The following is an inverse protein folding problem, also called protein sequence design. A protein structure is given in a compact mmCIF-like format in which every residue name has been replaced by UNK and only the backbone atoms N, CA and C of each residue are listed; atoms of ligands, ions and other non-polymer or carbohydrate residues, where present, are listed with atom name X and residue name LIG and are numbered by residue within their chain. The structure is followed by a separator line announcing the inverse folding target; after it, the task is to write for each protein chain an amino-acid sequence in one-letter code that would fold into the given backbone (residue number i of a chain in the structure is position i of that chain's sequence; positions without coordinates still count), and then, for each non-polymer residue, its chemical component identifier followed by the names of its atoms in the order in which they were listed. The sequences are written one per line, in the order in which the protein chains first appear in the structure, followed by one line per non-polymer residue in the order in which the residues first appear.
data_IF_298400102285
#
_entry.id   IF_298400102285
#
_cell.length_a   1.000
_cell.length_b   1.000
_cell.length_c   1.000
_cell.angle_alpha   90.00
_cell.angle_beta   90.00
_cell.angle_gamma   90.00
#
_symmetry.space_group_name_H-M   'P 1'
#
loop_
_entity.id
_entity.type
_entity.pdbx_description
1 polymer ?
#
# COMPACT_ATOMS: atom_id res chain seq x y z
N UNK A 1 -66.57 17.01 -32.84
CA UNK A 1 -65.86 17.84 -32.33
C UNK A 1 -65.86 17.91 -30.89
N UNK A 2 -64.90 16.90 -29.88
CA UNK A 2 -64.59 16.89 -28.89
C UNK A 2 -64.34 17.98 -27.99
N UNK A 3 -64.65 18.07 -26.96
CA UNK A 3 -64.83 19.40 -25.67
C UNK A 3 -63.49 19.40 -25.57
N UNK A 4 -62.97 20.85 -25.50
CA UNK A 4 -61.58 21.16 -25.08
C UNK A 4 -61.86 20.77 -23.79
N UNK A 5 -60.90 20.07 -23.05
CA UNK A 5 -60.47 20.05 -21.52
C UNK A 5 -59.67 21.10 -21.11
N UNK A 6 -60.55 22.14 -20.39
CA UNK A 6 -59.90 23.13 -19.66
C UNK A 6 -58.87 22.71 -18.48
N UNK A 7 -57.71 23.06 -18.28
CA UNK A 7 -57.07 22.66 -17.33
C UNK A 7 -57.44 23.88 -16.11
N UNK A 8 -57.69 23.50 -14.95
CA UNK A 8 -58.21 24.32 -13.94
C UNK A 8 -57.06 24.70 -13.33
N UNK A 9 -56.95 26.00 -13.01
CA UNK A 9 -55.82 26.57 -12.08
C UNK A 9 -55.29 25.89 -10.82
N UNK A 10 -56.42 25.00 -10.52
CA UNK A 10 -55.57 24.13 -8.87
C UNK A 10 -54.90 23.33 -9.63
N UNK A 11 -55.51 22.40 -11.11
CA UNK A 11 -54.50 21.24 -11.77
C UNK A 11 -53.49 21.97 -12.37
N UNK A 12 -53.11 23.07 -12.74
CA UNK A 12 -52.22 23.46 -13.06
C UNK A 12 -50.86 23.94 -11.52
N UNK A 13 -51.31 24.40 -10.69
CA UNK A 13 -50.70 24.39 -9.34
C UNK A 13 -50.23 23.34 -8.83
N UNK A 14 -51.25 22.06 -8.49
CA UNK A 14 -50.94 20.96 -8.30
C UNK A 14 -49.63 20.31 -9.32
N UNK A 15 -49.97 20.83 -10.57
CA UNK A 15 -49.04 19.84 -11.72
C UNK A 15 -47.43 20.78 -11.26
N UNK A 16 -47.14 21.91 -11.07
CA UNK A 16 -46.25 22.24 -10.87
C UNK A 16 -45.86 22.22 -9.45
N UNK A 17 -46.44 22.19 -7.74
CA UNK A 17 -46.08 21.69 -6.94
C UNK A 17 -45.30 20.46 -6.75
N UNK A 18 -45.79 19.37 -7.78
CA UNK A 18 -45.44 17.78 -8.08
C UNK A 18 -44.24 18.02 -8.89
N UNK A 19 -44.31 18.99 -9.61
CA UNK A 19 -43.22 19.46 -10.09
C UNK A 19 -41.60 19.78 -10.04
N UNK A 20 -41.88 20.35 -8.96
CA UNK A 20 -41.14 20.70 -8.17
C UNK A 20 -40.79 20.34 -6.77
N UNK A 21 -41.44 19.58 -6.51
CA UNK A 21 -41.25 18.01 -5.30
C UNK A 21 -40.19 17.27 -6.40
N UNK A 22 -40.05 16.71 -7.19
CA UNK A 22 -39.43 15.95 -7.80
C UNK A 22 -38.18 16.51 -8.44
N UNK A 23 -37.92 17.85 -8.99
CA UNK A 23 -36.89 18.32 -8.95
C UNK A 23 -36.39 18.50 -7.68
N UNK A 24 -36.74 19.14 -6.55
CA UNK A 24 -36.04 19.10 -5.10
C UNK A 24 -35.45 17.80 -4.68
N UNK A 25 -36.63 16.46 -4.83
CA UNK A 25 -35.76 15.40 -4.65
C UNK A 25 -34.40 15.26 -4.85
N UNK A 26 -35.05 15.18 -6.77
CA UNK A 26 -33.74 14.62 -7.59
C UNK A 26 -32.52 15.38 -7.06
N UNK A 27 -32.48 16.94 -6.97
CA UNK A 27 -31.53 17.35 -6.49
C UNK A 27 -30.71 17.27 -5.32
N UNK A 28 -31.47 16.87 -4.26
CA UNK A 28 -30.72 16.26 -2.93
C UNK A 28 -30.40 15.26 -3.00
N UNK A 29 -31.03 14.18 -4.16
CA UNK A 29 -30.18 12.57 -4.46
C UNK A 29 -28.69 13.12 -5.64
N UNK A 30 -28.85 13.34 -5.96
CA UNK A 30 -27.79 14.29 -7.11
C UNK A 30 -26.42 15.11 -6.05
N UNK A 31 -27.18 15.55 -4.97
CA UNK A 31 -26.30 16.44 -4.24
C UNK A 31 -25.15 15.36 -3.15
N UNK A 32 -26.29 14.50 -3.07
CA UNK A 32 -25.56 12.82 -1.78
C UNK A 32 -24.18 12.30 -2.52
N UNK A 33 -25.00 11.86 -3.70
CA UNK A 33 -24.15 11.24 -4.94
C UNK A 33 -23.03 11.85 -4.86
N UNK A 34 -22.72 12.93 -5.28
CA UNK A 34 -21.47 13.73 -5.88
C UNK A 34 -20.35 14.34 -4.79
N UNK A 35 -21.24 14.25 -3.15
CA UNK A 35 -20.76 14.23 -2.32
C UNK A 35 -19.86 13.38 -1.28
N UNK A 36 -20.32 11.89 -2.12
CA UNK A 36 -20.05 10.70 -1.33
C UNK A 36 -19.14 10.02 -2.48
N UNK A 37 -18.93 10.59 -3.24
CA UNK A 37 -17.45 10.59 -4.59
C UNK A 37 -16.58 10.98 -4.14
N UNK A 38 -17.16 12.86 -3.85
CA UNK A 38 -15.51 13.78 -3.42
C UNK A 38 -15.12 13.00 -2.02
N UNK A 39 -15.90 12.19 -1.48
CA UNK A 39 -14.19 11.65 0.16
C UNK A 39 -13.87 9.93 -0.72
N UNK A 40 -13.60 10.40 -1.83
CA UNK A 40 -13.24 8.68 -2.12
C UNK A 40 -11.57 9.19 -2.42
N UNK A 41 -10.77 8.70 -2.53
CA UNK A 41 -9.14 8.58 -2.64
C UNK A 41 -8.84 7.12 -3.32
N UNK A 42 -7.80 7.37 -3.88
CA UNK A 42 -7.35 5.90 -4.11
C UNK A 42 -6.21 5.14 -3.11
N UNK A 43 -6.96 3.90 -3.13
CA UNK A 43 -6.21 2.99 -2.31
C UNK A 43 -5.80 1.62 -2.94
N UNK A 44 -4.74 1.04 -1.95
CA UNK A 44 -4.25 -0.39 -2.72
C UNK A 44 -4.91 -1.33 -1.36
N UNK A 45 -5.25 -2.33 -2.06
CA UNK A 45 -5.38 -3.99 -1.34
C UNK A 45 -3.87 -4.24 -1.03
N UNK A 46 -3.37 -4.78 -0.07
CA UNK A 46 -2.55 -5.49 -0.25
C UNK A 46 -2.69 -6.84 0.08
N UNK A 47 -3.32 -7.27 -0.08
CA UNK A 47 -3.87 -8.38 -0.38
C UNK A 47 -4.21 -8.92 -1.52
N UNK A 48 -4.49 -8.20 -2.26
CA UNK A 48 -4.92 -8.00 -3.81
C UNK A 48 -3.48 -8.03 -4.39
N UNK A 49 -2.95 -7.13 -4.06
CA UNK A 49 -1.12 -7.07 -4.86
C UNK A 49 -0.54 -7.82 -4.50
N UNK A 50 -0.11 -8.30 -6.24
CA UNK A 50 0.82 -9.70 -6.32
C UNK A 50 2.49 -8.98 -6.39
N UNK A 51 2.34 -7.76 -6.23
CA UNK A 51 3.93 -7.68 -5.94
C UNK A 51 4.62 -7.53 -7.01
N UNK A 52 4.03 -7.35 -8.29
CA UNK A 52 4.31 -7.66 -10.01
C UNK A 52 5.38 -7.25 -10.15
N UNK A 53 6.40 -7.81 -11.16
CA UNK A 53 8.09 -7.26 -11.95
C UNK A 53 7.60 -7.26 -13.41
N UNK A 54 7.79 -5.72 -13.45
CA UNK A 54 7.53 -5.59 -14.91
C UNK A 54 9.07 -5.97 -15.60
N UNK A 55 9.03 -6.78 -16.65
CA UNK A 55 9.74 -7.51 -17.27
C UNK A 55 9.97 -6.39 -18.47
N UNK A 56 8.89 -5.40 -18.44
CA UNK A 56 9.60 -4.65 -19.93
C UNK A 56 10.02 -2.95 -19.68
N UNK A 57 10.63 -2.93 -18.01
CA UNK A 57 11.53 -2.11 -17.87
C UNK A 57 12.87 -2.67 -17.83
N UNK A 58 13.80 -2.03 -17.63
CA UNK A 58 14.99 -2.57 -17.49
C UNK A 58 15.49 -3.00 -16.64
N UNK A 59 14.60 -2.42 -15.55
CA UNK A 59 14.82 -2.99 -13.82
C UNK A 59 14.10 -3.87 -13.56
N UNK A 60 13.32 -4.32 -13.86
CA UNK A 60 11.89 -5.70 -13.36
C UNK A 60 11.42 -5.27 -12.50
N UNK A 61 10.87 -3.61 -12.07
CA UNK A 61 10.55 -3.24 -11.18
C UNK A 61 8.78 -3.20 -11.45
N UNK A 62 8.37 -3.43 -9.91
CA UNK A 62 6.83 -2.92 -10.28
C UNK A 62 6.30 -1.92 -11.11
N UNK A 63 5.07 -2.31 -11.73
CA UNK A 63 4.39 -1.29 -12.00
C UNK A 63 4.32 0.40 -11.14
N UNK A 64 4.44 0.48 -10.51
CA UNK A 64 4.11 1.56 -9.73
C UNK A 64 5.25 2.47 -9.43
N UNK A 65 6.33 1.89 -9.41
CA UNK A 65 7.77 2.65 -9.35
C UNK A 65 7.75 3.35 -10.70
N UNK A 66 7.00 2.73 -11.98
CA UNK A 66 7.22 3.51 -12.85
C UNK A 66 5.71 4.42 -13.61
N UNK A 67 4.53 3.73 -13.77
CA UNK A 67 3.60 4.26 -13.97
C UNK A 67 2.60 5.73 -13.17
N UNK A 68 3.19 6.16 -12.03
CA UNK A 68 2.67 6.95 -11.30
C UNK A 68 3.05 7.96 -11.98
N UNK A 69 2.34 9.24 -11.87
CA UNK A 69 2.72 10.43 -12.98
C UNK A 69 3.55 11.29 -12.22
N UNK A 70 3.08 11.37 -10.69
CA UNK A 70 4.56 12.04 -9.61
C UNK A 70 6.03 10.72 -9.79
N UNK A 71 6.90 11.65 -9.40
CA UNK A 71 8.24 11.03 -8.99
C UNK A 71 8.73 11.79 -8.31
N UNK A 72 9.23 10.79 -7.29
CA UNK A 72 8.94 9.37 -6.98
C UNK A 72 7.39 8.85 -6.55
N UNK A 73 6.98 8.12 -7.15
CA UNK A 73 6.03 7.29 -7.13
C UNK A 73 4.62 7.87 -5.23
N UNK A 74 3.51 8.07 -5.45
CA UNK A 74 2.87 8.54 -4.57
C UNK A 74 2.72 6.71 -4.26
N UNK A 75 2.90 5.58 -4.43
CA UNK A 75 2.87 4.66 -3.95
C UNK A 75 4.03 4.40 -3.49
N UNK A 76 4.13 3.58 -1.72
CA UNK A 76 5.10 3.53 -0.91
C UNK A 76 5.31 2.36 -0.85
N UNK A 77 6.22 1.66 0.09
CA UNK A 77 6.35 0.78 0.88
C UNK A 77 6.47 1.53 2.33
N UNK A 78 5.59 0.40 3.37
CA UNK A 78 5.03 0.90 4.22
C UNK A 78 4.82 -0.24 5.13
N UNK A 79 6.09 -0.05 6.47
CA UNK A 79 5.52 -0.93 7.38
C UNK A 79 4.81 -1.29 8.84
N UNK A 80 3.67 -2.20 8.58
CA UNK A 80 3.44 -2.37 9.81
C UNK A 80 3.90 -3.22 11.03
N UNK A 81 4.39 -2.11 12.27
CA UNK A 81 5.74 -2.54 13.08
C UNK A 81 4.58 -3.17 13.90
N UNK A 82 3.29 -3.67 14.20
CA UNK A 82 2.52 -4.33 15.07
C UNK A 82 2.84 -6.11 14.25
N UNK A 83 3.07 -6.63 12.65
CA UNK A 83 3.39 -7.50 12.56
C UNK A 83 5.12 -7.47 12.37
N UNK A 84 5.78 -6.45 12.35
CA UNK A 84 6.94 -6.17 12.29
C UNK A 84 7.90 -7.44 13.32
N UNK A 85 9.17 -8.35 12.90
CA UNK A 85 9.40 -9.34 13.48
C UNK A 85 11.27 -8.59 14.42
N UNK A 86 11.10 -7.04 14.15
CA UNK A 86 12.13 -6.84 14.14
C UNK A 86 13.80 -7.07 14.23
N UNK A 87 13.91 -8.33 12.53
CA UNK A 87 14.82 -9.09 12.74
C UNK A 87 16.42 -8.66 12.64
N UNK A 88 17.34 -9.37 13.19
CA UNK A 88 18.31 -9.28 13.30
C UNK A 88 18.81 -9.00 11.67
N UNK A 89 18.71 -9.87 10.83
CA UNK A 89 18.74 -10.25 9.02
C UNK A 89 17.28 -10.00 9.09
N UNK A 90 16.74 -8.72 8.80
CA UNK A 90 15.61 -8.70 7.51
C UNK A 90 15.55 -8.94 6.02
N UNK A 91 15.10 -10.33 5.49
CA UNK A 91 15.40 -10.78 4.14
C UNK A 91 14.73 -9.55 2.90
N UNK A 92 13.83 -8.37 3.59
CA UNK A 92 13.33 -7.27 2.65
C UNK A 92 14.41 -6.32 2.99
N UNK A 93 15.23 -6.39 3.54
CA UNK A 93 16.33 -5.21 3.52
C UNK A 93 17.65 -5.83 2.78
N UNK A 94 18.73 -6.95 3.02
CA UNK A 94 19.29 -7.66 2.60
C UNK A 94 19.40 -8.61 1.88
N UNK A 95 20.23 -8.86 0.61
CA UNK A 95 20.39 -9.90 0.12
C UNK A 95 20.63 -11.50 0.94
N UNK A 96 19.85 -12.06 1.23
CA UNK A 96 20.23 -12.86 2.26
C UNK A 96 21.03 -13.99 1.51
N UNK A 97 21.61 -14.46 0.43
CA UNK A 97 22.42 -14.82 -0.65
C UNK A 97 23.54 -14.09 -0.90
N UNK A 98 23.53 -12.88 -0.61
CA UNK A 98 25.05 -12.21 -0.15
C UNK A 98 26.07 -13.18 0.75
N UNK A 99 27.24 -12.79 0.65
CA UNK A 99 28.26 -13.37 1.34
C UNK A 99 28.14 -13.53 2.66
N UNK A 100 27.95 -14.13 3.73
CA UNK A 100 27.98 -14.54 5.12
C UNK A 100 29.05 -13.73 5.27
N UNK A 101 28.71 -13.19 6.22
CA UNK A 101 29.72 -12.10 7.43
C UNK A 101 30.57 -13.04 8.11
N UNK A 102 32.48 -12.53 7.51
CA UNK A 102 33.21 -13.29 8.87
C UNK A 102 32.68 -13.03 10.17
N UNK A 103 32.85 -13.44 11.25
CA UNK A 103 33.22 -13.18 12.52
C UNK A 103 33.56 -11.57 12.92
N UNK A 104 34.97 -11.44 12.84
CA UNK A 104 35.19 -10.20 12.24
C UNK A 104 34.65 -9.12 11.78
N UNK A 105 33.89 -9.18 10.51
CA UNK A 105 33.18 -8.15 10.13
C UNK A 105 31.85 -7.94 10.33
N UNK A 106 31.16 -8.76 10.98
CA UNK A 106 29.92 -8.82 12.11
C UNK A 106 30.52 -7.47 13.37
N UNK A 107 31.41 -7.63 13.59
CA UNK A 107 31.79 -6.94 14.69
C UNK A 107 32.07 -6.06 14.48
N UNK A 108 33.01 -5.54 13.29
CA UNK A 108 33.18 -4.34 12.60
C UNK A 108 31.79 -3.38 12.22
N UNK A 109 30.88 -3.99 12.00
CA UNK A 109 29.73 -4.07 11.27
C UNK A 109 29.00 -2.63 12.85
N UNK A 110 29.31 -3.22 13.82
CA UNK A 110 28.50 -3.13 15.42
C UNK A 110 27.41 -2.18 15.44
N UNK A 111 26.48 -2.44 16.51
CA UNK A 111 25.30 -1.95 16.76
C UNK A 111 24.48 -0.84 15.59
N UNK A 112 26.05 -0.05 14.98
CA UNK A 112 24.90 1.12 14.12
C UNK A 112 26.19 0.81 13.05
N UNK A 113 25.58 0.68 11.87
CA UNK A 113 25.48 1.35 10.92
C UNK A 113 24.05 2.15 10.55
N UNK A 114 24.00 2.88 10.30
CA UNK A 114 22.83 3.95 8.98
C UNK A 114 23.20 2.92 8.14
N UNK A 115 22.07 2.32 7.95
CA UNK A 115 21.39 1.65 6.59
C UNK A 115 21.81 1.68 4.93
N UNK A 116 23.25 2.87 5.04
CA UNK A 116 23.75 3.01 3.50
C UNK A 116 24.42 1.96 3.43
N UNK A 117 24.20 1.59 2.05
CA UNK A 117 24.95 0.61 1.74
C UNK A 117 26.55 1.65 1.34
N UNK A 118 27.14 1.31 2.24
CA UNK A 118 28.44 2.26 2.34
C UNK A 118 29.45 1.50 1.46
N UNK A 119 29.94 2.15 0.44
CA UNK A 119 31.27 1.21 -0.88
C UNK A 119 31.91 0.16 0.27
N UNK A 120 31.94 -0.81 0.78
CA UNK A 120 32.76 -2.13 1.27
C UNK A 120 31.77 -2.90 2.13
N UNK A 121 30.56 -2.81 2.36
CA UNK A 121 29.91 -3.33 3.36
C UNK A 121 29.08 -4.50 1.99
N UNK A 122 29.83 -6.17 2.15
CA UNK A 122 29.89 -7.22 1.36
C UNK A 122 27.77 -7.71 1.04
N UNK A 123 27.20 -6.77 2.08
CA UNK A 123 25.63 -7.15 2.01
C UNK A 123 25.26 -6.05 0.77
N UNK A 124 24.40 -6.58 -0.61
CA UNK A 124 23.45 -6.10 -1.37
C UNK A 124 22.40 -5.57 -0.70
N UNK A 125 21.32 -4.70 -0.81
CA UNK A 125 20.48 -4.17 -0.52
C UNK A 125 19.38 -4.58 -1.05
N UNK A 126 18.35 -4.94 -0.90
CA UNK A 126 17.01 -5.64 -1.64
C UNK A 126 16.38 -4.06 -2.31
N UNK A 127 16.52 -2.87 -1.54
CA UNK A 127 15.62 -1.87 -2.06
C UNK A 127 16.65 -1.04 -2.52
N UNK A 128 16.37 -0.83 -4.34
CA UNK A 128 17.51 -0.37 -5.47
C UNK A 128 17.30 0.97 -5.09
N UNK A 129 16.38 1.64 -4.66
CA UNK A 129 16.31 3.17 -3.77
C UNK A 129 17.46 3.58 -2.38
N UNK A 130 17.65 2.36 -1.94
CA UNK A 130 18.22 2.58 -0.65
C UNK A 130 17.32 3.29 0.50
N UNK A 131 16.30 3.05 0.11
CA UNK A 131 14.91 3.59 0.73
C UNK A 131 14.46 3.09 2.33
N UNK A 132 15.46 2.12 2.60
CA UNK A 132 15.00 1.78 3.96
C UNK A 132 15.68 1.87 4.99
N UNK A 133 15.50 2.36 5.97
CA UNK A 133 16.26 2.85 7.39
C UNK A 133 16.01 2.17 8.37
N UNK A 134 17.45 1.22 8.96
CA UNK A 134 17.42 0.42 9.74
C UNK A 134 17.92 1.29 11.19
N UNK A 135 17.35 0.86 12.44
CA UNK A 135 17.35 1.55 13.83
C UNK A 135 17.66 0.56 14.68
N UNK A 136 18.40 0.49 15.41
CA UNK A 136 18.12 -0.72 16.75
C UNK A 136 17.27 0.19 17.29
N UNK A 137 16.47 -1.43 17.86
CA UNK A 137 15.41 -1.00 18.64
C UNK A 137 15.75 -1.86 20.20
N UNK A 138 15.13 -1.49 21.22
CA UNK A 138 15.54 -2.17 22.61
C UNK A 138 17.35 -2.21 23.16
N UNK A 139 17.36 -3.34 23.84
CA UNK A 139 18.97 -3.05 24.65
C UNK A 139 19.62 -4.15 23.47
N UNK A 140 20.76 -3.02 23.70
CA UNK A 140 22.16 -3.79 23.12
C UNK A 140 23.08 -5.05 23.15
N UNK A 141 23.11 -6.04 23.15
CA UNK A 141 23.88 -7.07 23.21
C UNK A 141 25.05 -6.88 22.43
N UNK A 142 26.35 -6.47 23.57
CA UNK A 142 27.39 -6.01 22.87
C UNK A 142 28.21 -7.58 22.85
N UNK A 143 27.56 -8.87 23.28
CA UNK A 143 28.32 -10.17 23.36
C UNK A 143 27.84 -10.99 22.78
N UNK A 144 26.45 -10.71 22.29
CA UNK A 144 25.55 -11.57 20.88
C UNK A 144 24.77 -10.62 19.89
N UNK A 145 25.82 -10.20 19.05
CA UNK A 145 24.80 -9.60 17.66
C UNK A 145 23.80 -10.05 17.45
N UNK A 146 23.41 -11.29 17.43
CA UNK A 146 22.23 -11.93 16.55
C UNK A 146 21.42 -11.73 17.51
N UNK A 147 21.15 -10.93 19.04
CA UNK A 147 20.40 -10.77 19.60
C UNK A 147 20.21 -9.46 19.65
N UNK A 148 20.24 -8.79 18.61
CA UNK A 148 20.07 -7.50 18.40
C UNK A 148 18.75 -6.88 17.15
N UNK A 149 17.50 -6.19 17.58
CA UNK A 149 16.69 -6.19 17.03
C UNK A 149 16.59 -4.93 16.45
N UNK A 150 15.75 -4.87 15.24
CA UNK A 150 16.01 -3.25 14.30
C UNK A 150 14.73 -3.35 14.02
N UNK A 151 14.27 -1.86 13.63
CA UNK A 151 13.24 -1.35 13.14
C UNK A 151 13.75 -1.20 11.71
N UNK A 152 12.61 -1.50 10.87
CA UNK A 152 12.98 -1.17 9.34
C UNK A 152 11.76 0.12 8.89
N UNK A 153 12.32 1.25 8.89
CA UNK A 153 11.18 2.35 8.43
C UNK A 153 11.67 2.90 6.94
N UNK A 154 10.42 3.05 6.28
CA UNK A 154 10.75 3.69 4.66
C UNK A 154 10.89 5.02 4.68
N UNK A 155 12.05 5.87 4.34
CA UNK A 155 12.38 7.15 3.36
C UNK A 155 11.55 7.18 2.10
N UNK A 156 10.29 7.66 2.57
CA UNK A 156 9.45 7.93 1.44
C UNK A 156 10.20 9.02 0.32
N UNK A 157 10.85 9.89 0.64
CA UNK A 157 11.92 10.75 -0.43
C UNK A 157 12.77 9.69 -1.46
N UNK A 158 13.16 8.77 -1.32
CA UNK A 158 13.77 7.62 -1.78
C UNK A 158 12.92 6.78 -2.38
N UNK A 159 11.76 6.03 -1.56
CA UNK A 159 11.14 4.93 -2.02
C UNK A 159 10.13 5.29 -3.48
N UNK A 160 10.50 4.76 -4.31
CA UNK A 160 9.66 4.60 -5.40
C UNK A 160 8.29 3.69 -5.63
N UNK A 161 8.21 3.02 -4.90
CA UNK A 161 7.47 1.91 -4.71
C UNK A 161 7.27 0.69 -5.62
N UNK A 162 8.67 0.54 -5.87
CA UNK A 162 9.22 -0.92 -6.79
C UNK A 162 8.46 -2.17 -6.10
N UNK A 163 8.54 -2.32 -4.97
CA UNK A 163 7.64 -3.24 -4.19
C UNK A 163 8.46 -4.94 -4.02
N UNK A 164 9.74 -4.25 -4.30
CA UNK A 164 10.66 -5.30 -3.95
C UNK A 164 11.14 -6.04 -2.46
N UNK A 165 11.19 -4.88 -1.84
CA UNK A 165 11.16 -5.02 0.25
C UNK A 165 10.09 -5.90 0.34
N UNK A 166 8.64 -5.60 -0.58
CA UNK A 166 7.19 -5.98 -0.05
C UNK A 166 7.35 -7.61 -0.48
N UNK A 167 8.28 -7.89 -1.50
CA UNK A 167 7.88 -9.53 -2.04
C UNK A 167 8.87 -10.01 -1.01
N UNK A 168 10.35 -9.61 -0.68
CA UNK A 168 11.04 -10.46 0.09
C UNK A 168 10.24 -10.46 1.74
N UNK A 169 9.63 -9.58 2.02
CA UNK A 169 9.18 -9.34 3.32
C UNK A 169 7.85 -10.83 3.59
N UNK A 170 7.40 -11.22 2.32
CA UNK A 170 6.43 -12.37 2.54
C UNK A 170 7.10 -13.64 2.94
N UNK A 171 5.93 -14.47 3.47
CA UNK A 171 6.02 -16.20 3.93
C UNK A 171 6.81 -16.72 2.70
N UNK A 172 7.95 -17.36 2.75
CA UNK A 172 8.66 -17.81 3.67
C UNK A 172 9.58 -17.82 4.19
N UNK A 173 9.96 -16.15 3.95
CA UNK A 173 11.07 -15.59 4.41
C UNK A 173 10.78 -14.49 5.39
N UNK A 174 9.64 -13.54 5.00
CA UNK A 174 9.08 -12.88 6.32
C UNK A 174 8.19 -12.92 6.44
N UNK A 175 7.09 -11.84 7.42
CA UNK A 175 6.17 -12.01 7.98
C UNK A 175 5.19 -11.18 7.58
N UNK A 176 5.41 -10.45 6.20
CA UNK A 176 4.87 -9.45 5.55
C UNK A 176 4.21 -8.27 6.27
N UNK A 177 4.99 -7.84 6.69
CA UNK A 177 4.81 -6.59 7.94
C UNK A 177 5.29 -5.56 6.63
N UNK A 178 6.03 -5.40 5.29
CA UNK A 178 5.92 -4.39 4.82
C UNK A 178 4.87 -4.71 3.42
N UNK A 179 4.02 -3.71 3.11
CA UNK A 179 2.94 -3.63 2.14
C UNK A 179 3.33 -1.97 1.70
N UNK A 180 2.51 -2.46 0.38
CA UNK A 180 2.45 -1.11 -0.76
C UNK A 180 1.04 -0.15 -0.17
N UNK A 181 1.28 0.67 -0.24
CA UNK A 181 0.41 1.93 0.52
C UNK A 181 0.13 3.04 -0.80
N UNK A 182 -0.75 3.52 -1.01
CA UNK A 182 -1.01 4.77 -1.29
C UNK A 182 -0.93 5.87 -0.75
N UNK A 183 0.20 6.75 -0.77
CA UNK A 183 0.71 7.88 0.41
C UNK A 183 -0.54 9.26 -0.04
N UNK A 184 -1.55 9.54 0.33
CA UNK A 184 -2.39 10.45 0.10
C UNK A 184 -1.85 11.52 0.19
N UNK A 185 -0.73 12.13 1.39
CA UNK A 185 -0.28 13.47 1.18
C UNK A 185 0.66 13.30 -0.06
N UNK A 186 1.16 12.15 -0.92
CA UNK A 186 2.05 12.43 -2.17
C UNK A 186 1.19 12.03 -3.18
N UNK A 187 -0.19 11.53 -3.20
CA UNK A 187 -1.14 11.34 -4.43
C UNK A 187 -1.52 12.85 -4.94
N UNK A 188 -1.39 13.13 -5.68
CA UNK A 188 -2.04 14.25 -7.09
C UNK A 188 -3.78 13.92 -7.36
N UNK A 189 -4.24 13.13 -6.73
CA UNK A 189 -5.74 12.54 -7.27
C UNK A 189 -5.96 13.16 -8.16
N UNK A 190 -5.57 12.56 -9.20
CA UNK A 190 -5.32 12.78 -11.11
C UNK A 190 -6.56 11.54 -11.41
N UNK A 191 -7.70 12.10 -10.90
CA UNK A 191 -8.99 11.18 -10.96
C UNK A 191 -8.52 9.98 -11.89
N UNK A 192 -7.99 9.85 -12.24
CA UNK A 192 -7.66 8.52 -13.00
C UNK A 192 -6.47 8.29 -12.34
N UNK A 193 -6.31 7.26 -11.95
CA UNK A 193 -4.39 6.48 -11.31
C UNK A 193 -3.90 5.66 -12.73
N UNK A 194 -3.19 6.00 -13.25
CA UNK A 194 -2.49 5.22 -14.56
C UNK A 194 -1.28 4.28 -13.84
N UNK A 195 -1.51 3.84 -12.53
CA UNK A 195 -1.28 2.87 -11.89
C UNK A 195 -1.90 1.62 -11.80
N UNK A 196 -3.05 2.35 -11.59
CA UNK A 196 -4.56 1.42 -11.37
C UNK A 196 -4.27 0.87 -13.09
N UNK A 197 -4.96 1.58 -13.89
CA UNK A 197 -4.84 0.76 -15.53
C UNK A 197 -3.80 -0.09 -15.70
N UNK A 198 -2.77 -0.11 -14.83
CA UNK A 198 -1.44 -0.96 -15.22
C UNK A 198 -2.09 -2.22 -14.46
N UNK A 199 -2.10 -1.95 -13.31
CA UNK A 199 -1.98 -3.13 -12.05
C UNK A 199 -2.56 -4.40 -12.46
N UNK A 200 -1.59 -5.66 -12.83
CA UNK A 200 -2.09 -6.80 -13.23
C UNK A 200 -3.08 -7.39 -12.45
N UNK A 201 -3.21 -7.03 -11.49
CA UNK A 201 -3.73 -7.87 -9.90
C UNK A 201 -4.99 -7.02 -9.64
N UNK A 202 -5.37 -5.71 -10.52
CA UNK A 202 -6.56 -5.24 -10.33
C UNK A 202 -6.57 -5.04 -8.76
N UNK A 203 -5.06 -4.35 -8.15
CA UNK A 203 -5.41 -4.35 -6.50
C UNK A 203 -5.87 -2.60 -6.17
N UNK A 204 -5.96 -1.92 -6.96
CA UNK A 204 -6.34 -0.58 -6.85
C UNK A 204 -8.00 -0.22 -6.79
N UNK A 205 -8.29 0.60 -5.89
CA UNK A 205 -9.68 0.98 -5.73
C UNK A 205 -10.11 2.42 -5.25
N UNK A 206 -11.23 2.91 -5.44
CA UNK A 206 -11.82 4.11 -5.01
C UNK A 206 -12.60 4.24 -3.80
N UNK A 207 -12.07 4.32 -2.77
CA UNK A 207 -12.13 3.98 -1.45
C UNK A 207 -12.41 5.10 -0.01
N UNK A 208 -12.89 5.12 0.74
CA UNK A 208 -12.78 6.07 1.87
C UNK A 208 -11.38 6.04 2.48
N UNK A 209 -11.02 7.07 2.90
CA UNK A 209 -9.89 7.62 3.44
C UNK A 209 -9.88 6.21 5.04
N UNK A 210 -11.37 6.28 5.82
CA UNK A 210 -11.71 5.38 7.08
C UNK A 210 -11.27 4.32 6.58
N UNK A 211 -11.54 3.12 5.25
CA UNK A 211 -11.23 1.72 4.87
C UNK A 211 -10.07 1.69 5.01
N UNK A 212 -9.22 1.94 5.20
CA UNK A 212 -7.79 1.14 5.04
C UNK A 212 -7.76 0.33 5.85
N UNK A 213 -8.05 -0.13 6.53
CA UNK A 213 -7.87 -1.29 7.53
C UNK A 213 -8.63 -2.38 7.37
N UNK A 214 -8.56 -3.39 6.67
CA UNK A 214 -8.89 -4.75 6.64
C UNK A 214 -7.46 -5.34 7.78
N UNK A 215 -8.47 -5.44 8.63
CA UNK A 215 -7.44 -6.03 9.35
C UNK A 215 -6.53 -8.19 8.55
N UNK A 216 -5.45 -7.30 9.24
CA UNK A 216 -4.60 -8.96 8.78
C UNK A 216 -5.43 -10.33 9.54
N UNK A 217 -6.36 -10.94 8.69
CA UNK A 217 -6.67 -12.04 9.38
C UNK A 217 -5.55 -13.10 9.15
N UNK A 218 -4.57 -13.01 10.15
CA UNK A 218 -3.76 -13.92 9.94
C UNK A 218 -3.77 -15.08 9.69
N UNK A 219 -3.25 -15.96 8.45
CA UNK A 219 -4.17 -16.79 7.93
C UNK A 219 -4.54 -18.31 8.77
N UNK A 220 -5.83 -18.29 8.69
CA UNK A 220 -6.54 -19.75 9.01
C UNK A 220 -6.71 -20.12 7.68
N UNK A 221 -5.70 -21.16 7.17
CA UNK A 221 -6.13 -22.22 5.70
C UNK A 221 -7.03 -22.64 6.56
N UNK A 222 -7.91 -23.82 5.57
CA UNK A 222 -9.00 -24.22 6.10
C UNK A 222 -8.54 -25.45 7.35
N UNK A 223 -9.14 -25.33 8.17
CA UNK A 223 -9.32 -26.19 9.25
C UNK A 223 -10.16 -27.51 8.74
N UNK A 224 -9.30 -28.93 7.37
CA UNK A 224 -10.17 -29.91 7.59
C UNK A 224 -10.70 -30.64 8.69
N UNK A 225 -11.68 -30.77 9.09
CA UNK A 225 -12.10 -31.26 10.15
C UNK A 225 -11.95 -32.53 9.77
N UNK A 226 -11.20 -33.01 10.59
CA UNK A 226 -10.80 -34.70 10.48
C UNK A 226 -11.67 -35.70 11.46
N UNK A 227 -12.36 -36.49 10.72
CA UNK A 227 -13.53 -37.42 11.72
C UNK A 227 -12.53 -38.09 12.32
N UNK A 228 -13.13 -38.72 13.57
CA UNK A 228 -12.48 -39.59 14.13
C UNK A 228 -12.87 -40.76 13.72
N UNK A 229 -11.82 -41.81 13.59
CA UNK A 229 -11.97 -43.26 13.90
C UNK A 229 -11.41 -43.46 15.37
#
# INVERSE_FOLDING_TARGET
MSKDDQTTRRQFLKGCARGAGVVAVGAVAAGLTVRADADKVWQLNPTTCTTCRDFTNDQGWGRCSTACVRTPSAVKAVNDFTVCGYCFICPAYFDVQSPVYTWEEAEQLGPYPDGTSREGTHKKLICPQDAIRRRVVGQIDPYDPYNNFFEYTIDEGRCNGCGLCVEYCRPPMGNASLRLEVRHHLCLDCNQCAIARTCPANAFYRGSLRAQRPGYEGGTGPVTKGHPS
#
